data_IF_988838857154
#
_entry.id   IF_988838857154
#
_cell.length_a   1.000
_cell.length_b   1.000
_cell.length_c   1.000
_cell.angle_alpha   90.00
_cell.angle_beta   90.00
_cell.angle_gamma   90.00
#
_symmetry.space_group_name_H-M   'P 1'
#
loop_
_entity.id
_entity.type
_entity.pdbx_description
1 polymer ?
#
# COMPACT_ATOMS: atom_id res chain seq x y z
N UNK A 1 5.23 33.08 15.49
CA UNK A 1 5.41 32.88 14.16
C UNK A 1 4.97 31.04 14.53
N UNK A 2 4.21 29.99 13.83
CA UNK A 2 4.51 29.00 14.04
C UNK A 2 3.47 27.81 13.34
N UNK A 3 3.79 27.66 11.64
CA UNK A 3 3.57 26.38 11.35
C UNK A 3 3.68 25.34 11.82
N UNK A 4 3.53 24.08 12.16
CA UNK A 4 3.65 22.36 12.69
C UNK A 4 3.40 21.79 11.03
N UNK A 5 4.74 21.84 10.33
CA UNK A 5 5.14 20.65 9.60
C UNK A 5 4.90 19.22 10.35
N UNK A 6 3.76 18.90 9.92
CA UNK A 6 3.63 17.44 10.17
C UNK A 6 4.04 16.88 9.04
N UNK A 7 5.57 16.27 8.78
CA UNK A 7 5.06 15.32 7.50
C UNK A 7 5.06 14.35 7.51
N UNK A 8 4.02 14.15 6.78
CA UNK A 8 3.29 12.92 5.96
C UNK A 8 4.39 12.15 5.22
N UNK A 9 5.11 10.82 6.08
CA UNK A 9 6.13 10.78 5.44
C UNK A 9 5.63 8.99 5.67
N UNK A 10 5.41 8.27 4.10
CA UNK A 10 5.34 7.05 4.42
C UNK A 10 6.78 6.48 4.18
N UNK A 11 6.79 5.89 5.25
CA UNK A 11 8.39 5.12 5.38
C UNK A 11 8.32 3.79 4.71
N UNK A 12 7.06 3.00 4.19
CA UNK A 12 6.96 1.76 4.23
C UNK A 12 5.90 1.63 2.87
N UNK A 13 6.33 0.74 2.32
CA UNK A 13 5.06 0.76 1.40
C UNK A 13 5.28 -1.22 1.53
N UNK A 14 3.73 -1.69 1.15
CA UNK A 14 3.52 -3.07 1.20
C UNK A 14 2.66 -3.63 0.02
N UNK A 15 2.97 -5.18 0.04
CA UNK A 15 2.31 -5.95 -1.74
C UNK A 15 1.65 -7.33 -0.51
N UNK A 16 0.08 -7.01 -1.22
CA UNK A 16 -0.77 -8.30 -0.69
C UNK A 16 -1.05 -8.89 -1.84
N UNK A 17 0.31 -9.70 -2.47
CA UNK A 17 -0.06 -10.74 -3.58
C UNK A 17 -0.80 -11.35 -3.30
N UNK A 18 -1.65 -12.02 -2.88
CA UNK A 18 -2.65 -13.06 -2.28
C UNK A 18 -4.15 -12.56 -1.67
N UNK A 19 -3.84 -11.69 -1.70
CA UNK A 19 -4.93 -11.00 -0.85
C UNK A 19 -5.34 -9.49 -1.27
N UNK A 20 -6.71 -9.44 -1.22
CA UNK A 20 -7.69 -7.98 -1.15
C UNK A 20 -7.84 -7.39 -0.16
N UNK A 21 -7.22 -6.19 -0.33
CA UNK A 21 -7.29 -4.85 1.51
C UNK A 21 -8.54 -4.60 0.89
N UNK A 22 -9.89 -4.15 1.77
CA UNK A 22 -10.31 -3.34 2.04
C UNK A 22 -10.21 -2.32 2.74
N UNK A 23 -10.36 -0.98 2.78
CA UNK A 23 -9.98 0.32 4.24
C UNK A 23 -10.32 1.36 3.94
N UNK A 24 -11.15 1.19 4.88
CA UNK A 24 -11.96 2.74 5.00
C UNK A 24 -12.01 2.96 6.19
N UNK A 25 -12.25 4.57 6.76
CA UNK A 25 -12.51 5.24 8.20
C UNK A 25 -13.63 5.03 8.18
N UNK A 26 -14.04 4.43 9.74
CA UNK A 26 -15.42 4.58 10.72
C UNK A 26 -16.20 5.46 10.87
N UNK A 27 -15.56 7.28 10.58
CA UNK A 27 -16.34 7.93 10.51
C UNK A 27 -16.42 8.72 9.37
N UNK A 28 -16.07 8.81 8.33
CA UNK A 28 -15.55 9.76 7.42
C UNK A 28 -14.33 10.36 7.39
N UNK A 29 -13.94 9.93 8.47
CA UNK A 29 -12.10 11.27 8.37
C UNK A 29 -11.47 11.27 7.26
N UNK A 30 -10.74 12.11 7.49
CA UNK A 30 -9.83 12.26 6.25
C UNK A 30 -8.41 11.33 6.76
N UNK A 31 -7.73 10.80 6.05
CA UNK A 31 -7.00 9.91 5.54
C UNK A 31 -6.13 9.70 3.57
N UNK A 32 -4.99 9.33 4.38
CA UNK A 32 -4.24 9.60 2.94
C UNK A 32 -3.28 8.43 3.00
N UNK A 33 -3.48 7.72 1.62
CA UNK A 33 -2.79 6.83 0.98
C UNK A 33 -1.78 7.06 0.00
N UNK A 34 -0.49 6.25 -0.28
CA UNK A 34 0.25 5.83 -1.47
C UNK A 34 -0.02 4.52 -1.70
N UNK A 35 -0.18 4.59 -3.26
CA UNK A 35 -0.11 3.37 -4.05
C UNK A 35 0.37 3.25 -5.25
N UNK A 36 1.05 2.23 -5.76
CA UNK A 36 1.81 2.21 -7.24
C UNK A 36 0.95 0.55 -7.77
N UNK A 37 0.95 0.41 -9.15
CA UNK A 37 0.46 -0.57 -9.56
C UNK A 37 0.84 -1.73 -9.50
N UNK A 38 0.12 -2.98 -9.49
CA UNK A 38 0.57 -3.99 -9.58
C UNK A 38 1.98 -4.25 -10.28
N UNK A 39 3.36 -5.35 -9.81
CA UNK A 39 4.18 -5.47 -10.40
C UNK A 39 5.06 -7.11 -10.21
N UNK A 40 3.51 -7.68 -10.04
CA UNK A 40 4.06 -9.64 -10.27
C UNK A 40 4.94 -9.88 -11.39
N UNK A 41 5.94 -10.58 -11.31
CA UNK A 41 6.24 -11.34 -12.55
C UNK A 41 6.47 -12.90 -12.54
N UNK A 42 5.99 -13.53 -13.67
CA UNK A 42 6.13 -14.79 -13.89
C UNK A 42 7.57 -15.37 -13.75
N UNK A 43 7.18 -16.38 -12.53
CA UNK A 43 8.52 -17.29 -12.45
C UNK A 43 9.23 -17.79 -14.12
N UNK A 44 8.10 -18.03 -15.62
CA UNK A 44 8.98 -18.68 -16.08
C UNK A 44 9.57 -17.48 -17.15
N UNK A 45 9.67 -15.89 -16.91
CA UNK A 45 9.89 -15.28 -17.48
C UNK A 45 11.44 -14.55 -16.78
N UNK A 46 11.53 -14.96 -15.56
CA UNK A 46 12.66 -14.53 -14.45
C UNK A 46 14.16 -15.91 -15.41
N UNK A 47 13.97 -17.18 -15.68
CA UNK A 47 15.03 -17.49 -16.05
C UNK A 47 15.68 -17.06 -17.26
N UNK A 48 15.37 -15.82 -17.90
CA UNK A 48 16.11 -15.33 -18.92
C UNK A 48 16.52 -14.05 -18.83
N UNK A 49 16.08 -13.14 -16.95
CA UNK A 49 16.49 -11.95 -17.46
C UNK A 49 16.57 -11.82 -15.96
N UNK A 50 17.95 -12.28 -14.93
CA UNK A 50 18.27 -11.98 -13.78
C UNK A 50 18.48 -10.73 -13.44
N UNK A 51 17.83 -9.58 -13.45
CA UNK A 51 18.20 -7.82 -13.29
C UNK A 51 18.42 -8.09 -11.78
N UNK A 52 19.08 -6.79 -11.23
CA UNK A 52 18.73 -6.67 -9.25
C UNK A 52 18.03 -6.37 -8.93
N UNK A 53 16.53 -6.09 -9.65
CA UNK A 53 15.41 -5.73 -9.02
C UNK A 53 13.68 -6.46 -8.91
N UNK A 54 14.43 -8.06 -9.08
CA UNK A 54 13.56 -8.80 -8.97
C UNK A 54 13.10 -9.71 -7.54
N UNK A 55 12.36 -9.06 -6.73
CA UNK A 55 12.71 -9.74 -5.15
C UNK A 55 11.24 -10.57 -5.07
N UNK A 56 11.46 -11.57 -4.16
CA UNK A 56 10.58 -12.70 -3.78
C UNK A 56 10.26 -12.14 -2.69
N UNK A 57 8.24 -12.66 -2.94
CA UNK A 57 7.95 -12.40 -1.57
C UNK A 57 7.78 -13.39 -0.70
N UNK A 58 7.48 -13.37 0.48
CA UNK A 58 7.14 -14.47 1.24
C UNK A 58 6.03 -15.68 1.00
N UNK A 59 4.53 -14.84 0.31
CA UNK A 59 4.20 -15.76 -0.39
C UNK A 59 4.55 -16.19 -1.67
N UNK A 60 5.93 -16.46 -1.90
CA UNK A 60 6.66 -17.08 -3.35
C UNK A 60 6.39 -16.51 -4.30
N UNK A 61 5.55 -15.18 -4.49
CA UNK A 61 5.39 -14.66 -5.60
C UNK A 61 6.69 -13.33 -5.74
N UNK A 62 7.06 -13.43 -7.11
CA UNK A 62 8.02 -12.77 -7.64
C UNK A 62 7.79 -10.94 -7.92
N UNK A 63 8.28 -10.08 -7.79
CA UNK A 63 7.86 -8.39 -7.63
C UNK A 63 8.34 -8.22 -7.99
N UNK A 64 8.65 -6.94 -8.88
CA UNK A 64 9.45 -5.47 -9.10
C UNK A 64 9.28 -4.20 -8.12
N UNK A 65 10.14 -3.95 -7.44
CA UNK A 65 9.87 -2.55 -6.07
C UNK A 65 9.60 -1.80 -7.68
N UNK A 66 8.45 -0.79 -7.03
CA UNK A 66 8.22 0.53 -7.82
C UNK A 66 9.01 1.20 -7.38
N UNK A 67 9.19 1.93 -8.91
CA UNK A 67 10.20 2.91 -8.99
C UNK A 67 9.63 4.44 -8.08
N UNK A 68 10.05 5.38 -7.17
CA UNK A 68 9.68 6.02 -6.21
C UNK A 68 8.50 6.97 -7.21
N UNK A 69 8.35 7.47 -8.11
CA UNK A 69 7.94 8.21 -9.05
C UNK A 69 6.71 8.19 -9.72
N UNK A 70 6.63 6.22 -8.99
CA UNK A 70 5.54 5.48 -9.66
C UNK A 70 4.53 5.50 -8.56
N UNK A 71 4.63 6.06 -7.57
CA UNK A 71 3.98 6.62 -6.18
C UNK A 71 2.89 7.45 -6.65
N UNK A 72 1.23 7.17 -6.79
CA UNK A 72 0.59 7.68 -6.54
C UNK A 72 0.15 8.11 -5.14
N UNK A 73 -0.12 9.22 -4.77
CA UNK A 73 -0.83 9.86 -3.12
C UNK A 73 -2.17 10.19 -3.43
N UNK A 74 -3.08 9.71 -2.92
CA UNK A 74 -4.92 9.62 -2.54
C UNK A 74 -4.91 10.64 -1.50
N UNK A 75 -5.73 11.20 -1.33
CA UNK A 75 -6.58 12.08 -0.20
C UNK A 75 -8.21 11.28 -0.16
N UNK A 76 -8.42 10.39 0.62
CA UNK A 76 -9.63 9.60 1.11
C UNK A 76 -10.86 10.70 2.29
N UNK A 77 -11.36 11.10 1.11
CA UNK A 77 -12.93 11.78 1.90
C UNK A 77 -13.81 11.01 2.14
N UNK A 78 -14.43 11.80 3.41
CA UNK A 78 -16.27 10.62 3.81
C UNK A 78 -15.78 9.54 4.14
N UNK A 79 -16.61 8.20 3.51
CA UNK A 79 -17.13 6.72 3.58
C UNK A 79 -16.44 5.93 2.85
N UNK A 80 -15.38 6.58 1.94
CA UNK A 80 -14.74 5.80 0.80
C UNK A 80 -13.92 4.64 1.24
N UNK A 81 -14.46 3.53 0.70
CA UNK A 81 -13.62 2.37 0.70
C UNK A 81 -12.29 2.65 -0.17
N UNK A 82 -11.21 2.25 0.32
CA UNK A 82 -9.65 1.46 -0.72
C UNK A 82 -9.89 0.27 -0.66
N UNK A 83 -9.62 -0.19 -1.87
CA UNK A 83 -9.37 -1.51 -2.57
C UNK A 83 -8.23 -1.73 -3.21
N UNK A 84 -7.22 -3.07 -1.83
CA UNK A 84 -5.80 -2.68 -2.83
C UNK A 84 -6.32 -4.18 -3.56
N UNK A 85 -5.95 -4.65 -4.75
CA UNK A 85 -6.22 -5.88 -5.63
C UNK A 85 -4.71 -5.96 -5.97
N UNK A 86 -3.81 -6.59 -5.27
CA UNK A 86 -2.56 -7.10 -6.03
C UNK A 86 -1.80 -5.39 -5.97
N UNK A 87 -2.51 -4.31 -5.42
CA UNK A 87 -1.03 -3.02 -5.68
C UNK A 87 0.10 -2.89 -4.22
N UNK A 88 1.40 -2.38 -4.51
CA UNK A 88 1.61 -1.59 -3.52
C UNK A 88 0.86 -0.78 -2.74
N UNK A 89 0.70 -0.93 -1.24
CA UNK A 89 0.35 0.49 -0.94
C UNK A 89 0.93 0.60 0.16
N UNK A 90 1.52 2.08 0.91
CA UNK A 90 1.83 2.29 2.27
C UNK A 90 0.46 2.41 3.16
N UNK A 91 1.04 2.32 4.38
CA UNK A 91 0.04 2.87 5.63
C UNK A 91 -0.43 3.94 5.60
N UNK A 92 -2.03 3.96 6.11
CA UNK A 92 -2.43 5.18 5.83
C UNK A 92 -2.30 5.92 6.97
N UNK A 93 -1.88 7.47 6.28
CA UNK A 93 -1.66 8.79 7.19
C UNK A 93 -2.89 9.67 7.69
N UNK A 94 -2.64 10.11 8.77
CA UNK A 94 -4.07 11.06 9.01
C UNK A 94 -3.19 11.93 10.11
N UNK A 95 -3.87 13.07 9.83
CA UNK A 95 -3.92 14.41 11.05
C UNK A 95 -4.07 13.96 12.58
N UNK A 96 -5.31 13.32 12.65
CA UNK A 96 -5.80 12.80 13.99
C UNK A 96 -4.67 12.63 15.21
N UNK A 97 -5.07 12.37 16.50
CA UNK A 97 -4.45 11.58 17.62
C UNK A 97 -4.67 9.98 17.18
N UNK A 98 -5.90 9.41 16.94
CA UNK A 98 -6.44 8.32 15.96
C UNK A 98 -7.40 7.86 15.74
N UNK A 99 -7.59 6.92 14.73
CA UNK A 99 -8.88 6.97 13.61
C UNK A 99 -8.83 5.38 13.78
N UNK A 100 -10.32 5.21 13.52
CA UNK A 100 -10.66 4.05 13.78
C UNK A 100 -11.02 3.30 12.57
N UNK A 101 -10.29 2.29 11.51
CA UNK A 101 -10.61 1.29 10.23
C UNK A 101 -11.58 0.44 10.21
N UNK A 102 -12.35 0.18 9.59
CA UNK A 102 -12.34 -1.25 8.50
C UNK A 102 -11.69 -1.66 8.00
N UNK A 103 -10.90 -2.76 8.63
CA UNK A 103 -10.11 -3.50 7.78
C UNK A 103 -10.56 -5.26 7.28
N UNK A 104 -11.07 -4.82 5.87
CA UNK A 104 -11.53 -6.67 5.69
C UNK A 104 -10.57 -7.19 4.43
N UNK A 105 -10.68 -8.00 4.80
CA UNK A 105 -9.14 -8.78 4.63
C UNK A 105 -9.42 -10.41 4.49
N UNK A 106 -9.13 -10.81 3.58
CA UNK A 106 -9.48 -12.15 3.38
C UNK A 106 -8.53 -13.37 4.10
N UNK A 107 -7.03 -12.87 4.98
CA UNK A 107 -6.31 -13.67 5.72
C UNK A 107 -6.18 -12.70 6.56
N UNK A 108 -5.46 -12.54 8.19
CA UNK A 108 -4.86 -11.80 8.67
C UNK A 108 -3.88 -11.66 8.47
N UNK A 109 -3.60 -10.21 7.92
CA UNK A 109 -2.14 -9.95 7.68
C UNK A 109 -1.40 -8.71 8.68
N UNK A 110 -1.99 -8.86 10.08
CA UNK A 110 -1.87 -7.88 10.96
C UNK A 110 -0.56 -8.56 12.15
N UNK A 111 0.71 -9.20 11.01
CA UNK A 111 1.62 -9.76 12.06
C UNK A 111 2.80 -8.86 12.11
#
# INVERSE_FOLDING_TARGET
MQLKDRLLRFPKIKHHANMTQYLGSIRGIVWYIRVSRPSNVDPAVIKGAMGAEIAQSHCRHFHVLPAVDELAGFQNFRSKVYKAELLWHAEPLFTYDKINFYNLELNNTNS
#
